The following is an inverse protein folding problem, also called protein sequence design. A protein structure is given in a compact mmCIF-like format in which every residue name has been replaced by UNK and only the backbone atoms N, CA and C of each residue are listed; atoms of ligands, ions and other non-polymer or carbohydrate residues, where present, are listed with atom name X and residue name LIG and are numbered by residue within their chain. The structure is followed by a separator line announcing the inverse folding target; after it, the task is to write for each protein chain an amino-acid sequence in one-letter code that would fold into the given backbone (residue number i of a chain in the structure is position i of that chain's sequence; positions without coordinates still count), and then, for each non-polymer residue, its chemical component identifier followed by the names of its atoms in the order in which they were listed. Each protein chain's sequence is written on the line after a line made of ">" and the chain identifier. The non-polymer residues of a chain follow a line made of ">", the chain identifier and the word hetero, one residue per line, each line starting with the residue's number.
data_IF_327658922771
#
_entry.id   IF_327658922771
#
_cell.length_a   1.000
_cell.length_b   1.000
_cell.length_c   1.000
_cell.angle_alpha   90.00
_cell.angle_beta   90.00
_cell.angle_gamma   90.00
#
_symmetry.space_group_name_H-M   'P 1'
#
loop_
_entity.id
_entity.type
_entity.pdbx_description
1 polymer ?
#
# COMPACT_ATOMS: atom_id res chain seq x y z
N UNK A 1 1.59 5.01 1.03
CA UNK A 1 3.38 5.44 1.20
C UNK A 1 3.93 4.93 1.76
N UNK A 2 2.92 3.53 2.51
CA UNK A 2 3.50 2.58 3.19
C UNK A 2 4.74 1.49 3.20
N UNK A 3 4.48 1.23 1.83
CA UNK A 3 5.34 0.32 0.79
C UNK A 3 6.78 1.28 0.29
N UNK A 4 7.35 2.62 -0.12
CA UNK A 4 7.78 3.64 -0.20
C UNK A 4 8.92 3.49 1.23
N UNK A 5 8.38 4.14 2.08
CA UNK A 5 8.96 4.07 3.37
C UNK A 5 9.50 2.36 3.95
N UNK A 6 8.65 1.78 3.16
CA UNK A 6 8.97 0.04 4.03
C UNK A 6 9.21 0.05 5.67
N UNK A 7 9.55 -1.64 6.01
CA UNK A 7 9.85 -1.74 7.54
C UNK A 7 11.12 -0.62 7.68
N UNK A 8 10.87 -0.04 8.57
CA UNK A 8 12.19 0.69 9.62
C UNK A 8 13.06 1.68 8.83
N UNK A 9 12.23 2.24 7.37
CA UNK A 9 12.53 2.65 6.47
C UNK A 9 13.96 2.16 5.75
N UNK A 10 13.73 0.76 5.70
CA UNK A 10 15.06 -0.07 5.08
C UNK A 10 14.57 0.06 3.18
N UNK A 11 13.60 0.52 3.05
CA UNK A 11 13.05 0.71 1.62
C UNK A 11 14.04 2.41 0.82
N UNK A 12 13.58 2.75 1.65
CA UNK A 12 13.98 4.11 1.28
C UNK A 12 15.39 4.58 0.97
N UNK A 13 15.90 3.63 2.59
CA UNK A 13 17.83 3.76 2.33
C UNK A 13 18.19 2.58 1.20
N UNK A 14 17.87 1.76 0.66
CA UNK A 14 17.91 0.99 -0.59
C UNK A 14 17.92 1.66 -1.41
N UNK A 15 16.89 2.70 -1.95
CA UNK A 15 16.69 3.76 -3.17
C UNK A 15 17.46 4.71 -2.62
N UNK A 16 17.99 5.33 -1.78
CA UNK A 16 19.42 6.27 -1.64
C UNK A 16 20.60 5.79 -1.96
N UNK A 17 20.82 4.44 -2.07
CA UNK A 17 22.11 3.47 -1.99
C UNK A 17 21.88 3.25 -3.17
N UNK A 18 21.23 2.93 -4.01
CA UNK A 18 21.20 2.51 -5.41
C UNK A 18 21.11 3.75 -6.41
N UNK A 19 20.33 4.63 -6.24
CA UNK A 19 20.28 5.87 -6.63
C UNK A 19 21.47 6.97 -6.37
N UNK A 20 21.60 7.34 -5.34
CA UNK A 20 22.67 8.18 -4.83
C UNK A 20 21.87 9.58 -4.66
N UNK A 21 20.40 9.56 -4.67
CA UNK A 21 19.87 10.37 -4.10
C UNK A 21 18.96 10.56 -2.53
N UNK A 22 18.79 11.74 -2.01
CA UNK A 22 18.24 11.92 -0.93
C UNK A 22 16.83 11.82 -1.39
N UNK A 23 16.20 10.85 -0.39
CA UNK A 23 14.80 10.92 -0.01
C UNK A 23 14.25 11.58 1.24
N UNK A 24 13.79 12.74 1.06
CA UNK A 24 13.17 13.22 2.71
C UNK A 24 11.13 13.16 2.64
N UNK A 25 10.88 12.39 3.67
CA UNK A 25 9.45 12.66 3.65
C UNK A 25 8.90 13.84 4.47
N UNK A 26 7.94 14.65 3.71
CA UNK A 26 7.58 15.88 3.87
C UNK A 26 6.55 15.70 5.16
N UNK A 27 5.42 14.80 5.04
CA UNK A 27 4.24 14.88 5.19
C UNK A 27 3.22 13.67 5.63
N UNK A 28 3.97 12.84 7.06
CA UNK A 28 4.30 12.00 7.69
C UNK A 28 2.69 11.95 8.55
N UNK A 29 2.10 12.95 9.00
CA UNK A 29 1.21 12.59 9.70
C UNK A 29 -0.30 13.23 8.40
N UNK A 30 -0.30 13.55 7.78
CA UNK A 30 -1.66 13.58 6.99
C UNK A 30 -2.13 12.47 7.45
N UNK A 31 -3.37 12.53 8.08
CA UNK A 31 -4.47 11.13 8.06
C UNK A 31 -5.00 10.83 6.89
N UNK A 32 -5.59 12.15 6.16
CA UNK A 32 -5.76 12.40 5.00
C UNK A 32 -4.66 12.68 3.52
N UNK A 33 -4.78 11.00 3.38
CA UNK A 33 -4.44 10.57 1.55
C UNK A 33 -3.44 10.85 1.15
N UNK A 34 -2.45 12.27 0.97
CA UNK A 34 -1.46 12.40 0.24
C UNK A 34 -0.47 12.61 1.37
N UNK A 35 0.92 12.28 1.01
CA UNK A 35 1.97 12.15 1.57
C UNK A 35 3.09 12.67 0.61
N UNK A 36 3.97 13.80 0.65
CA UNK A 36 5.11 14.32 -0.38
C UNK A 36 6.48 13.62 0.31
N UNK A 37 7.04 13.00 -0.77
CA UNK A 37 8.22 12.78 -0.76
C UNK A 37 9.45 14.12 -1.51
N UNK A 38 10.10 14.63 -1.11
CA UNK A 38 11.67 15.38 -1.61
C UNK A 38 12.29 14.32 -2.06
N UNK A 39 12.97 14.89 -3.21
CA UNK A 39 14.05 13.92 -3.80
C UNK A 39 14.86 14.51 -4.63
N UNK A 40 16.19 14.32 -3.57
CA UNK A 40 17.33 16.20 -3.41
C UNK A 40 18.20 14.85 -4.26
N UNK A 41 19.19 15.36 -5.37
CA UNK A 41 20.31 14.76 -5.86
C UNK A 41 21.38 15.74 -6.74
N UNK A 42 22.34 15.92 -6.91
CA UNK A 42 23.29 16.20 -7.73
C UNK A 42 22.90 16.25 -9.18
N UNK A 43 22.56 15.82 -9.91
CA UNK A 43 22.02 15.59 -11.55
C UNK A 43 20.67 15.20 -11.66
N UNK A 44 20.31 15.83 -12.52
CA UNK A 44 18.57 15.65 -13.45
C UNK A 44 19.13 14.17 -13.46
N UNK A 45 19.87 13.13 -13.71
CA UNK A 45 19.95 12.00 -13.88
C UNK A 45 19.74 11.32 -12.65
N UNK A 46 20.00 11.39 -11.40
CA UNK A 46 20.25 10.77 -10.14
C UNK A 46 18.82 11.13 -9.78
N UNK A 47 18.21 12.08 -9.71
CA UNK A 47 16.64 12.46 -9.92
C UNK A 47 15.78 11.85 -10.37
N UNK A 48 15.83 11.69 -11.51
CA UNK A 48 15.25 11.04 -12.51
C UNK A 48 15.21 9.37 -12.12
N UNK A 49 16.10 8.70 -11.75
CA UNK A 49 16.70 7.19 -11.26
C UNK A 49 15.42 7.27 -10.51
N UNK A 50 16.16 8.11 -9.15
CA UNK A 50 15.12 7.65 -7.77
C UNK A 50 13.31 7.77 -8.42
N UNK A 51 12.96 9.01 -9.14
CA UNK A 51 11.64 9.31 -9.46
C UNK A 51 11.25 8.11 -9.91
N UNK A 52 11.65 7.27 -11.22
CA UNK A 52 10.88 6.13 -11.44
C UNK A 52 11.62 4.92 -10.67
N UNK A 53 12.19 4.65 -10.01
CA UNK A 53 12.62 3.94 -9.13
C UNK A 53 11.19 3.69 -7.96
N UNK A 54 10.64 4.71 -7.48
CA UNK A 54 9.57 5.18 -6.52
C UNK A 54 8.60 5.20 -7.34
N UNK A 55 7.90 5.30 -8.53
CA UNK A 55 7.18 4.97 -9.48
C UNK A 55 6.84 3.15 -9.71
N UNK A 56 8.21 2.83 -9.96
CA UNK A 56 7.83 1.19 -10.56
C UNK A 56 7.52 0.47 -8.91
N UNK A 57 8.15 0.98 -7.74
CA UNK A 57 7.53 0.25 -6.34
C UNK A 57 5.99 0.70 -6.15
N UNK A 58 5.86 1.82 -6.63
CA UNK A 58 4.06 2.25 -6.26
C UNK A 58 3.70 2.01 -7.46
N UNK A 59 4.04 0.88 -8.44
CA UNK A 59 2.65 0.54 -9.42
C UNK A 59 2.96 -1.21 -9.45
N UNK A 60 4.13 -1.48 -8.40
CA UNK A 60 4.13 -2.84 -8.56
C UNK A 60 3.28 -2.92 -7.15
N UNK A 61 3.08 -2.04 -5.95
CA UNK A 61 2.38 -2.15 -4.44
C UNK A 61 0.87 -1.81 -5.13
N UNK A 62 0.64 -2.17 -6.26
CA UNK A 62 -0.89 -1.57 -6.43
C UNK A 62 -1.66 -2.68 -6.44
N UNK A 63 -1.29 -4.25 -6.14
CA UNK A 63 -1.97 -5.94 -6.73
C UNK A 63 -2.41 -6.25 -4.81
N UNK A 64 -1.58 -5.03 -3.78
CA UNK A 64 -1.99 -5.63 -2.71
C UNK A 64 -3.50 -4.60 -2.16
N UNK A 65 -4.67 -4.33 -2.85
CA UNK A 65 -5.37 -3.59 -2.30
C UNK A 65 -5.72 -4.32 -0.70
N UNK A 66 -6.20 -3.85 0.26
CA UNK A 66 -6.94 -4.13 1.62
C UNK A 66 -6.93 -5.79 1.68
N UNK A 67 -6.43 -6.71 2.18
CA UNK A 67 -7.25 -7.88 1.69
C UNK A 67 -8.41 -7.87 2.72
N UNK A 68 -9.43 -7.96 1.46
CA UNK A 68 -10.44 -8.23 1.58
C UNK A 68 -10.47 -10.04 1.39
N UNK A 69 -10.70 -10.08 2.87
CA UNK A 69 -11.05 -11.39 3.29
C UNK A 69 -12.90 -12.19 2.14
N UNK A 70 -12.21 -12.53 1.67
CA UNK A 70 -14.14 -12.59 0.73
C UNK A 70 -13.94 -14.48 1.72
N UNK A 71 -14.66 -13.50 2.77
CA UNK A 71 -15.30 -14.65 3.48
C UNK A 71 -16.44 -15.40 2.43
N UNK A 72 -15.89 -16.20 1.70
CA UNK A 72 -17.32 -17.19 1.11
C UNK A 72 -18.06 -17.67 1.87
N UNK A 73 -19.06 -17.43 3.08
CA UNK A 73 -19.99 -17.88 4.01
C UNK A 73 -20.50 -19.15 2.98
N UNK A 74 -20.80 -20.36 3.59
CA UNK A 74 -21.69 -21.18 2.67
C UNK A 74 -22.83 -20.58 3.16
N UNK A 75 -23.75 -19.62 2.78
CA UNK A 75 -25.23 -19.22 3.17
C UNK A 75 -26.04 -20.30 2.92
N UNK A 76 -25.72 -21.25 2.24
CA UNK A 76 -26.10 -22.27 1.59
C UNK A 76 -26.40 -23.47 2.67
N UNK A 77 -25.96 -23.80 3.88
CA UNK A 77 -26.22 -24.79 4.98
C UNK A 77 -27.37 -25.18 5.03
N UNK A 78 -27.91 -26.35 5.32
CA UNK A 78 -29.22 -26.37 5.46
C UNK A 78 -29.71 -26.15 6.96
N UNK A 79 -28.80 -25.75 7.81
CA UNK A 79 -28.88 -25.22 9.07
C UNK A 79 -29.43 -23.89 9.14
N UNK A 80 -28.89 -23.32 7.86
CA UNK A 80 -29.75 -21.28 7.74
C UNK A 80 -30.74 -21.51 7.46
N UNK A 81 -30.98 -22.25 6.26
CA UNK A 81 -32.05 -22.45 5.84
C UNK A 81 -33.47 -22.74 6.65
N UNK A 82 -32.86 -23.94 7.47
CA UNK A 82 -34.18 -24.28 8.51
C UNK A 82 -34.40 -22.84 9.40
N UNK A 83 -33.48 -22.54 10.23
CA UNK A 83 -33.57 -21.11 11.10
C UNK A 83 -34.41 -20.36 10.21
N UNK A 84 -33.99 -20.16 9.11
CA UNK A 84 -34.66 -18.80 8.32
C UNK A 84 -36.06 -19.12 7.82
N UNK A 85 -36.69 -20.37 7.65
CA UNK A 85 -37.95 -20.87 7.44
C UNK A 85 -38.52 -20.74 8.45
N UNK A 86 -38.17 -21.17 9.61
CA UNK A 86 -39.15 -21.22 10.97
C UNK A 86 -38.81 -19.43 11.66
N UNK A 87 -37.86 -18.64 11.01
CA UNK A 87 -38.24 -17.33 11.42
C UNK A 87 -39.49 -17.07 10.77
N UNK A 88 -39.38 -16.95 9.46
CA UNK A 88 -40.34 -16.41 8.64
C UNK A 88 -41.79 -16.92 9.37
N UNK A 89 -42.01 -18.28 9.47
CA UNK A 89 -43.42 -18.59 10.21
C UNK A 89 -43.92 -17.87 11.46
N UNK A 90 -42.70 -17.40 12.15
CA UNK A 90 -42.96 -16.42 13.46
C UNK A 90 -43.44 -15.21 13.21
#
# INVERSE_FOLDING_TARGET
>A
MKFVIGRNSKTIHSIEQQTGAQLKVLNRKAERQTSEIAITGESKRVVGAAYYRIKSIISSSRWYGDQTHFISLPINSKNIQESFIKFRET
#
